data_IF_046884461629
#
_entry.id   IF_046884461629
#
_cell.length_a   1.000
_cell.length_b   1.000
_cell.length_c   1.000
_cell.angle_alpha   90.00
_cell.angle_beta   90.00
_cell.angle_gamma   90.00
#
_symmetry.space_group_name_H-M   'P 1'
#
loop_
_entity.id
_entity.type
_entity.pdbx_description
1 polymer ?
#
# COMPACT_ATOMS: atom_id res chain seq x y z
N UNK A 1 16.56 0.90 -17.26
CA UNK A 1 16.50 0.52 -18.39
C UNK A 1 14.66 0.03 -18.36
N UNK A 2 13.68 0.14 -19.38
CA UNK A 2 12.79 -0.75 -19.45
C UNK A 2 12.63 -1.89 -19.59
N UNK A 3 12.28 -2.86 -18.90
CA UNK A 3 12.33 -4.46 -19.46
C UNK A 3 11.48 -5.01 -20.28
N UNK A 4 12.10 -5.84 -21.67
CA UNK A 4 11.13 -6.02 -22.34
C UNK A 4 9.84 -7.16 -21.83
N UNK A 5 8.67 -7.16 -22.26
CA UNK A 5 7.60 -8.32 -21.72
C UNK A 5 7.37 -7.99 -20.34
N UNK A 6 7.70 -6.80 -19.50
CA UNK A 6 7.30 -7.03 -18.30
C UNK A 6 6.29 -5.64 -18.16
N UNK A 7 5.08 -5.51 -17.35
CA UNK A 7 4.19 -4.80 -16.77
C UNK A 7 4.82 -3.46 -16.00
N UNK A 8 4.52 -2.58 -16.55
CA UNK A 8 4.66 -1.05 -15.86
C UNK A 8 3.99 -0.33 -15.18
N UNK A 9 3.60 -0.40 -14.00
CA UNK A 9 2.81 0.45 -13.02
C UNK A 9 2.49 1.68 -13.41
N UNK A 10 1.71 2.53 -13.56
CA UNK A 10 1.76 4.05 -13.59
C UNK A 10 1.79 4.77 -12.05
N UNK A 11 2.77 5.64 -11.95
CA UNK A 11 2.60 5.78 -10.87
C UNK A 11 1.80 7.55 -10.43
N UNK A 12 0.96 7.87 -9.73
CA UNK A 12 0.41 9.82 -9.84
C UNK A 12 0.54 9.71 -8.08
N UNK A 13 0.52 11.52 -8.03
CA UNK A 13 0.62 12.28 -6.76
C UNK A 13 -1.08 12.43 -6.66
N UNK A 14 -0.96 12.37 -4.87
CA UNK A 14 -2.10 12.34 -4.21
C UNK A 14 -1.59 13.23 -3.29
N UNK A 15 -2.26 15.17 -3.46
CA UNK A 15 -1.96 15.74 -2.87
C UNK A 15 -3.56 15.93 -2.14
N UNK A 16 -3.15 16.36 -0.76
CA UNK A 16 -4.57 16.64 0.13
C UNK A 16 -4.31 17.53 1.30
N UNK A 17 -4.69 18.65 1.48
CA UNK A 17 -4.65 19.83 2.62
C UNK A 17 -5.12 19.34 3.77
N UNK A 18 -4.89 18.62 5.17
CA UNK A 18 -5.71 18.44 6.59
C UNK A 18 -5.61 20.06 6.82
N UNK A 19 -6.99 20.36 7.04
CA UNK A 19 -7.36 21.13 7.70
C UNK A 19 -7.82 20.77 9.27
N UNK A 20 -7.87 21.71 9.92
CA UNK A 20 -7.76 21.62 11.61
C UNK A 20 -9.37 21.69 12.00
N UNK A 21 -9.72 21.72 13.33
CA UNK A 21 -11.53 21.75 13.64
C UNK A 21 -11.78 23.23 13.09
N UNK A 22 -10.87 24.51 13.19
CA UNK A 22 -10.83 26.34 12.44
C UNK A 22 -11.31 26.15 11.02
N UNK A 23 -11.11 24.62 10.57
CA UNK A 23 -11.13 24.84 8.86
C UNK A 23 -9.83 25.53 8.06
N UNK A 24 -8.94 25.81 9.12
CA UNK A 24 -7.53 26.35 8.69
C UNK A 24 -6.49 25.10 7.94
N UNK A 25 -5.48 25.42 7.23
CA UNK A 25 -4.90 24.27 6.76
C UNK A 25 -3.60 23.76 7.65
N UNK A 26 -3.36 22.67 8.81
CA UNK A 26 -2.64 22.50 9.60
C UNK A 26 -1.66 22.27 8.91
N UNK A 27 -1.67 21.25 7.38
CA UNK A 27 -0.63 20.48 7.18
C UNK A 27 -0.94 19.82 5.53
N UNK A 28 0.34 20.22 4.44
CA UNK A 28 0.18 19.72 2.87
C UNK A 28 0.67 18.22 3.43
N UNK A 29 -0.13 17.71 2.57
CA UNK A 29 0.29 16.12 2.60
C UNK A 29 0.62 15.72 0.95
N UNK A 30 1.44 15.11 0.66
CA UNK A 30 1.81 14.56 -0.57
C UNK A 30 2.26 13.33 -0.54
N UNK A 31 1.29 12.25 -1.51
CA UNK A 31 1.06 10.77 -1.46
C UNK A 31 1.67 10.45 -2.66
N UNK A 32 2.95 9.66 -2.90
CA UNK A 32 3.22 9.19 -4.29
C UNK A 32 2.59 7.63 -4.24
N UNK A 33 1.23 7.07 -5.30
CA UNK A 33 1.03 6.14 -5.38
C UNK A 33 0.94 5.27 -6.41
N UNK A 34 0.98 4.05 -6.63
CA UNK A 34 0.82 3.34 -7.44
C UNK A 34 -0.51 3.25 -7.94
N UNK A 35 -0.90 3.14 -9.22
CA UNK A 35 -1.69 3.69 -9.96
C UNK A 35 -2.32 1.77 -10.23
N UNK A 36 -2.81 0.97 -8.92
CA UNK A 36 -2.91 -0.06 -9.28
C UNK A 36 -4.16 -0.98 -9.94
N UNK A 37 -4.94 0.05 -10.07
CA UNK A 37 -6.38 -0.87 -10.72
C UNK A 37 -6.03 -1.03 -12.36
N UNK A 38 -4.62 -0.36 -12.62
CA UNK A 38 -4.82 -0.94 -14.13
C UNK A 38 -3.59 -2.31 -14.07
N UNK A 39 -3.46 -2.77 -12.82
CA UNK A 39 -3.43 -4.19 -12.52
C UNK A 39 -3.96 -5.62 -12.97
N UNK A 40 -3.78 -6.96 -13.59
CA UNK A 40 -4.48 -7.27 -14.14
C UNK A 40 -4.17 -8.27 -13.44
N UNK A 41 -4.90 -9.50 -12.80
CA UNK A 41 -5.26 -10.93 -12.08
C UNK A 41 -4.65 -11.80 -13.19
N UNK A 42 -3.79 -12.69 -12.98
CA UNK A 42 -3.01 -13.63 -13.58
C UNK A 42 -2.07 -13.37 -14.55
N UNK A 43 -1.76 -11.55 -14.50
CA UNK A 43 -0.54 -10.96 -15.36
C UNK A 43 0.05 -10.31 -14.85
N UNK A 44 -0.55 -9.79 -13.93
CA UNK A 44 0.66 -8.45 -13.05
C UNK A 44 0.47 -8.72 -11.58
N UNK A 45 -0.62 -9.82 -10.83
CA UNK A 45 -0.55 -10.78 -9.69
C UNK A 45 -1.62 -11.70 -9.79
N UNK A 46 -1.04 -12.94 -9.13
CA UNK A 46 -2.20 -13.60 -8.60
C UNK A 46 -3.21 -14.14 -7.67
N UNK A 47 -2.89 -13.28 -6.62
CA UNK A 47 -3.29 -13.07 -5.61
C UNK A 47 -3.52 -11.78 -4.90
N UNK A 48 -4.95 -11.17 -4.23
CA UNK A 48 -4.81 -10.43 -3.14
C UNK A 48 -5.35 -11.19 -2.18
N UNK A 49 -4.55 -10.47 -1.14
CA UNK A 49 -4.66 -11.06 0.42
C UNK A 49 -5.46 -9.53 0.80
N UNK A 50 -6.45 -9.73 1.77
CA UNK A 50 -6.91 -8.96 2.77
C UNK A 50 -6.93 -9.52 4.05
N UNK A 51 -6.04 -9.50 4.83
CA UNK A 51 -6.46 -10.00 5.93
C UNK A 51 -7.73 -9.11 7.03
N UNK A 52 -8.63 -9.36 6.65
CA UNK A 52 -10.16 -8.65 6.86
C UNK A 52 -10.06 -10.13 7.99
N UNK A 53 -10.09 -9.58 9.41
CA UNK A 53 -10.78 -10.28 10.55
C UNK A 53 -12.49 -10.37 10.00
N UNK A 54 -13.33 -11.67 10.45
CA UNK A 54 -14.79 -11.35 10.48
C UNK A 54 -15.39 -10.91 11.29
N UNK A 55 -16.60 -9.92 10.99
CA UNK A 55 -16.86 -8.99 12.33
C UNK A 55 -17.32 -10.20 13.17
N UNK A 56 -17.85 -11.59 13.37
CA UNK A 56 -18.79 -12.28 13.93
C UNK A 56 -17.72 -12.94 14.97
N UNK A 57 -16.20 -13.16 14.32
CA UNK A 57 -14.78 -13.90 15.14
C UNK A 57 -14.53 -12.56 15.75
N UNK A 58 -14.64 -11.05 15.48
CA UNK A 58 -14.15 -9.88 16.55
C UNK A 58 -15.24 -9.97 17.36
N UNK A 59 -16.62 -10.26 17.45
CA UNK A 59 -17.54 -10.17 17.97
C UNK A 59 -17.59 -11.35 19.03
N UNK A 60 -16.92 -12.55 18.96
CA UNK A 60 -16.86 -13.40 19.58
C UNK A 60 -15.67 -12.97 20.64
N UNK A 61 -14.56 -12.71 19.98
CA UNK A 61 -13.21 -12.37 19.93
C UNK A 61 -13.85 -11.20 21.93
N UNK A 62 -14.47 -10.16 21.82
CA UNK A 62 -14.48 -9.20 22.12
C UNK A 62 -15.38 -9.34 23.47
N UNK A 63 -16.67 -10.25 23.38
CA UNK A 63 -17.40 -10.81 24.28
C UNK A 63 -16.46 -12.08 25.20
N UNK A 64 -15.92 -12.75 25.03
CA UNK A 64 -14.98 -13.52 25.84
C UNK A 64 -14.22 -12.75 26.63
N UNK A 65 -13.49 -11.92 26.03
CA UNK A 65 -12.63 -10.63 26.62
C UNK A 65 -13.24 -10.09 28.00
N UNK A 66 -14.74 -9.44 27.80
CA UNK A 66 -15.40 -9.29 28.42
C UNK A 66 -16.16 -9.89 29.93
N UNK A 67 -16.39 -11.25 29.59
CA UNK A 67 -16.23 -12.23 30.08
C UNK A 67 -15.08 -12.52 30.92
N UNK A 68 -14.09 -12.69 30.77
CA UNK A 68 -12.97 -12.55 31.64
C UNK A 68 -12.35 -11.84 32.07
N UNK A 69 -12.71 -10.36 31.92
CA UNK A 69 -11.56 -9.48 32.66
C UNK A 69 -10.94 -9.12 32.00
N UNK A 70 -10.29 -9.37 30.89
CA UNK A 70 -9.15 -9.20 29.67
C UNK A 70 -8.67 -7.86 29.44
N UNK A 71 -7.79 -7.20 29.36
CA UNK A 71 -7.41 -6.18 29.08
C UNK A 71 -6.78 -6.06 27.54
N UNK A 72 -7.64 -5.77 26.59
CA UNK A 72 -7.35 -5.54 25.28
C UNK A 72 -6.53 -4.31 25.23
N UNK A 73 -5.61 -4.62 23.94
CA UNK A 73 -4.41 -3.60 23.42
C UNK A 73 -4.90 -3.12 22.24
N UNK A 74 -4.85 -2.22 21.56
CA UNK A 74 -4.69 -2.03 19.83
C UNK A 74 -4.04 -1.35 19.29
N UNK A 75 -3.14 -1.50 18.74
CA UNK A 75 -2.42 -1.36 17.83
C UNK A 75 -2.15 -0.88 16.18
N UNK A 76 -2.45 0.14 15.83
CA UNK A 76 -2.82 1.38 14.51
C UNK A 76 -0.91 1.60 13.83
N UNK A 77 -0.64 0.33 13.09
CA UNK A 77 0.97 0.33 12.16
C UNK A 77 0.51 1.33 11.40
N UNK A 78 1.21 2.59 11.35
CA UNK A 78 1.46 3.29 10.89
C UNK A 78 2.00 3.42 9.60
N UNK A 79 2.31 3.46 8.03
CA UNK A 79 3.12 3.08 6.99
C UNK A 79 3.33 1.27 7.04
N UNK A 80 2.43 0.86 7.38
CA UNK A 80 2.42 -0.71 7.20
C UNK A 80 2.79 -1.43 5.46
N UNK A 81 2.43 -0.92 4.83
CA UNK A 81 2.59 -1.16 3.74
C UNK A 81 3.40 -0.55 3.20
N UNK A 82 3.84 0.70 3.25
CA UNK A 82 4.91 1.03 2.61
C UNK A 82 6.60 0.70 3.00
N UNK A 83 6.85 0.18 4.08
CA UNK A 83 8.05 -0.44 4.79
C UNK A 83 8.16 -1.81 4.33
N UNK A 84 7.04 -2.79 3.68
CA UNK A 84 7.38 -4.17 3.38
C UNK A 84 8.21 -4.64 2.33
N UNK A 85 9.10 -5.25 2.17
CA UNK A 85 10.12 -5.79 0.97
C UNK A 85 8.85 -6.71 0.34
N UNK A 86 8.86 -6.39 -1.43
CA UNK A 86 8.04 -7.19 -1.95
C UNK A 86 9.30 -8.13 -2.56
N UNK A 87 8.64 -8.99 -2.44
CA UNK A 87 9.23 -10.30 -2.87
C UNK A 87 9.17 -10.54 -4.93
N UNK A 88 7.85 -9.94 -4.83
CA UNK A 88 7.62 -9.93 -6.43
C UNK A 88 8.56 -8.83 -7.14
N UNK A 89 8.73 -9.10 -8.55
CA UNK A 89 9.55 -8.09 -9.15
C UNK A 89 8.65 -7.33 -9.97
N UNK A 90 8.48 -6.11 -9.34
CA UNK A 90 7.28 -4.91 -9.52
C UNK A 90 8.04 -3.22 -10.29
N UNK A 91 7.78 -3.32 -11.81
CA UNK A 91 8.57 -2.38 -12.09
C UNK A 91 7.53 -1.05 -12.15
N UNK A 92 7.83 0.46 -11.58
CA UNK A 92 6.64 1.56 -12.18
C UNK A 92 7.43 2.51 -12.67
N UNK A 93 6.28 3.23 -13.87
CA UNK A 93 6.82 4.33 -14.20
C UNK A 93 7.16 5.67 -13.31
N UNK A 94 8.11 6.61 -13.89
CA UNK A 94 9.28 7.66 -13.14
C UNK A 94 7.71 8.41 -12.72
N UNK A 95 7.78 9.09 -11.76
CA UNK A 95 7.09 10.35 -10.77
C UNK A 95 6.47 10.88 -12.04
N UNK A 96 5.94 11.42 -12.40
CA UNK A 96 5.35 12.78 -13.08
C UNK A 96 5.80 13.71 -12.11
N UNK A 97 6.96 14.73 -12.52
CA UNK A 97 7.58 15.98 -12.60
C UNK A 97 8.97 15.37 -11.87
N UNK A 98 9.39 14.22 -12.00
CA UNK A 98 10.86 13.75 -11.78
C UNK A 98 11.23 12.58 -12.79
N UNK A 99 11.37 13.00 -14.53
CA UNK A 99 11.39 12.36 -15.13
C UNK A 99 12.67 12.64 -15.46
N UNK A 100 13.84 11.32 -15.85
CA UNK A 100 15.17 11.84 -16.02
C UNK A 100 14.90 12.36 -17.55
N UNK A 101 15.77 13.57 -17.52
CA UNK A 101 16.23 14.09 -18.97
C UNK A 101 17.45 13.37 -19.98
N UNK A 102 18.13 12.07 -19.16
CA UNK A 102 19.06 11.54 -19.64
C UNK A 102 18.66 10.08 -19.53
N UNK A 103 17.45 9.44 -19.07
CA UNK A 103 17.15 8.37 -19.47
C UNK A 103 15.24 8.58 -19.30
N UNK A 104 15.14 8.99 -20.42
CA UNK A 104 13.02 9.19 -20.13
C UNK A 104 12.72 7.86 -20.11
N UNK A 105 12.77 6.92 -21.00
CA UNK A 105 11.82 5.80 -20.76
C UNK A 105 12.24 4.66 -19.58
N UNK A 106 13.60 5.24 -18.71
CA UNK A 106 13.83 4.15 -17.82
C UNK A 106 12.89 4.21 -16.57
N UNK A 107 12.61 2.74 -15.79
CA UNK A 107 11.73 3.14 -14.73
C UNK A 107 12.06 2.46 -13.33
N UNK A 108 11.56 2.88 -12.74
CA UNK A 108 11.97 1.74 -11.64
C UNK A 108 11.33 0.48 -11.11
N UNK A 109 12.30 -0.16 -10.26
CA UNK A 109 12.04 -1.32 -9.81
C UNK A 109 11.94 -0.90 -8.34
N UNK A 110 10.67 -2.09 -7.73
CA UNK A 110 10.08 -1.47 -6.43
C UNK A 110 11.00 -2.75 -5.43
N UNK A 111 11.86 -2.43 -4.50
CA UNK A 111 11.99 -2.86 -3.36
C UNK A 111 11.05 -3.42 -2.32
N UNK A 112 10.27 -1.97 -2.01
CA UNK A 112 9.18 -1.75 -1.24
C UNK A 112 7.80 -1.74 -1.46
N UNK A 113 6.72 -2.07 -0.99
CA UNK A 113 5.46 -1.98 -1.48
C UNK A 113 5.02 -0.11 -1.22
N UNK A 114 4.77 0.07 -2.88
CA UNK A 114 4.02 1.24 -3.08
C UNK A 114 2.39 1.25 -2.70
N UNK A 115 1.92 1.78 -1.57
CA UNK A 115 0.51 1.83 -1.71
C UNK A 115 -0.52 1.83 -2.99
N UNK A 116 -1.42 1.23 -3.09
CA UNK A 116 -2.45 1.20 -4.09
C UNK A 116 -1.90 -0.05 -5.10
N UNK A 117 -0.46 -0.80 -5.08
CA UNK A 117 -0.47 -2.08 -5.10
C UNK A 117 -1.00 -2.78 -4.81
N UNK A 118 -1.84 -4.24 -5.56
CA UNK A 118 -2.39 -5.29 -5.05
C UNK A 118 -1.47 -6.11 -4.55
N UNK A 119 -0.17 -6.27 -4.81
CA UNK A 119 0.46 -6.98 -3.58
C UNK A 119 0.97 -6.68 -2.38
N UNK A 120 0.69 -4.83 -1.62
CA UNK A 120 1.07 -4.76 -1.23
C UNK A 120 0.63 -5.54 0.39
N UNK A 121 -0.77 -5.77 0.37
CA UNK A 121 -1.31 -6.58 1.21
C UNK A 121 -0.85 -7.92 1.63
N UNK A 122 -0.42 -8.38 0.74
CA UNK A 122 0.15 -9.47 0.71
C UNK A 122 1.55 -9.89 1.33
N UNK A 123 2.07 -8.52 1.04
CA UNK A 123 3.64 -8.73 1.54
C UNK A 123 3.22 -8.16 2.77
N UNK A 124 2.24 -7.51 3.33
CA UNK A 124 2.04 -7.13 5.00
C UNK A 124 1.39 -8.65 5.62
N UNK A 125 0.52 -9.83 5.26
CA UNK A 125 0.12 -10.41 5.16
C UNK A 125 0.89 -11.42 5.87
N UNK A 126 2.11 -11.68 4.54
CA UNK A 126 3.35 -12.89 4.77
C UNK A 126 4.48 -12.59 5.92
N UNK A 127 4.17 -11.16 6.54
CA UNK A 127 5.47 -11.01 7.38
C UNK A 127 4.50 -10.76 9.20
N UNK A 128 2.85 -11.18 9.23
CA UNK A 128 2.47 -10.95 10.37
C UNK A 128 2.04 -12.96 10.44
N UNK A 129 2.34 -13.54 9.92
CA UNK A 129 1.95 -15.04 9.62
C UNK A 129 3.11 -15.94 10.32
#
# INVERSE_FOLDING_TARGET
PRPEGKTIIKTKWIVKNKKGESSLVIQYKARHVAVGYSQQEGIDYDETFSPVGRIEATLLFLAYVAHKDFTVFQMDVKTSFSNRILMEEVYVGQPPGFVSKQYPDHVYALDKALYGLKQASRAWYNVLS
#
